data_IF_704233858877
#
_entry.id   IF_704233858877
#
_cell.length_a   1.000
_cell.length_b   1.000
_cell.length_c   1.000
_cell.angle_alpha   90.00
_cell.angle_beta   90.00
_cell.angle_gamma   90.00
#
_symmetry.space_group_name_H-M   'P 1'
#
loop_
_entity.id
_entity.type
_entity.pdbx_description
1 polymer ?
#
# COMPACT_ATOMS: atom_id res chain seq x y z
N UNK A 1 23.87 86.23 -47.54
CA UNK A 1 23.07 85.98 -47.16
C UNK A 1 21.54 85.43 -47.37
N UNK A 2 21.22 86.04 -48.81
CA UNK A 2 19.69 85.43 -48.99
C UNK A 2 19.83 83.77 -49.76
N UNK A 3 20.92 83.23 -50.16
CA UNK A 3 21.02 81.88 -50.82
C UNK A 3 20.78 80.79 -49.58
N UNK A 4 21.23 81.29 -47.78
CA UNK A 4 21.23 80.71 -47.11
C UNK A 4 19.59 80.55 -46.32
N UNK A 5 18.90 81.50 -46.68
CA UNK A 5 17.12 82.04 -46.33
C UNK A 5 16.50 80.71 -47.22
N UNK A 6 16.88 80.99 -48.52
CA UNK A 6 16.60 80.31 -49.62
C UNK A 6 16.35 78.87 -49.36
N UNK A 7 18.09 78.49 -49.21
CA UNK A 7 17.90 76.76 -48.86
C UNK A 7 17.11 76.22 -47.68
N UNK A 8 17.02 77.48 -46.64
CA UNK A 8 16.22 76.97 -45.34
C UNK A 8 14.76 77.12 -45.57
N UNK A 9 14.48 77.81 -46.47
CA UNK A 9 12.64 77.71 -46.58
C UNK A 9 12.21 76.46 -48.01
N UNK A 10 13.57 76.04 -48.51
CA UNK A 10 13.21 75.09 -49.39
C UNK A 10 13.33 73.33 -48.31
N UNK A 11 14.30 73.67 -47.22
CA UNK A 11 14.01 72.51 -46.16
C UNK A 11 12.86 72.18 -45.51
N UNK A 12 11.93 73.61 -45.09
CA UNK A 12 10.97 73.91 -44.51
C UNK A 12 9.51 73.21 -45.35
N UNK A 13 9.69 73.84 -46.60
CA UNK A 13 8.85 72.95 -47.99
C UNK A 13 8.78 71.51 -47.86
N UNK A 14 10.11 70.92 -47.98
CA UNK A 14 9.93 69.69 -48.00
C UNK A 14 9.32 68.62 -46.48
N UNK A 15 9.63 69.47 -45.32
CA UNK A 15 9.38 69.16 -43.99
C UNK A 15 7.25 69.15 -44.44
N UNK A 16 6.87 70.40 -45.08
CA UNK A 16 5.39 70.04 -44.83
C UNK A 16 4.94 69.38 -45.77
N UNK A 17 5.79 69.42 -47.08
CA UNK A 17 5.33 68.03 -48.28
C UNK A 17 6.12 67.55 -48.51
N UNK A 18 7.20 66.19 -48.68
CA UNK A 18 8.19 65.55 -48.91
C UNK A 18 7.84 65.70 -50.51
N UNK A 19 8.89 66.47 -51.18
CA UNK A 19 8.94 66.20 -52.70
C UNK A 19 8.73 67.95 -52.97
N UNK A 20 7.89 68.83 -52.20
CA UNK A 20 7.82 70.16 -52.97
C UNK A 20 9.05 71.25 -52.85
N UNK A 21 10.14 70.73 -51.96
CA UNK A 21 11.23 71.48 -52.02
C UNK A 21 12.12 71.36 -53.03
N UNK A 22 12.30 70.04 -53.78
CA UNK A 22 12.48 69.54 -54.68
C UNK A 22 12.44 70.21 -55.86
N UNK A 23 10.73 70.22 -55.81
CA UNK A 23 10.22 70.89 -57.35
C UNK A 23 10.11 72.32 -57.50
N UNK A 24 9.98 72.72 -56.25
CA UNK A 24 10.29 74.31 -56.18
C UNK A 24 11.46 74.99 -56.54
N UNK A 25 12.56 74.10 -55.99
CA UNK A 25 14.16 74.29 -56.23
C UNK A 25 14.55 74.53 -57.85
N UNK A 26 13.54 73.60 -58.69
CA UNK A 26 13.79 74.02 -60.25
C UNK A 26 13.17 74.97 -61.03
N UNK A 27 12.40 76.37 -60.35
CA UNK A 27 12.33 77.00 -60.92
C UNK A 27 12.94 78.31 -60.25
N UNK A 28 13.50 79.32 -60.90
CA UNK A 28 14.00 80.20 -61.41
C UNK A 28 13.58 81.19 -59.99
N UNK A 29 13.56 80.91 -58.61
CA UNK A 29 13.56 81.69 -57.66
C UNK A 29 14.75 83.09 -57.92
N UNK A 30 14.12 84.20 -58.13
CA UNK A 30 14.97 85.24 -58.56
C UNK A 30 15.38 86.57 -57.60
N UNK A 31 14.04 86.70 -57.75
CA UNK A 31 13.86 88.07 -56.83
C UNK A 31 13.67 87.66 -54.92
N UNK A 32 13.79 88.69 -54.57
CA UNK A 32 13.96 88.83 -53.07
C UNK A 32 12.50 88.68 -52.48
N UNK A 33 11.24 88.88 -53.42
CA UNK A 33 9.88 89.39 -52.91
C UNK A 33 9.25 88.19 -53.35
N UNK A 34 9.94 87.13 -54.61
CA UNK A 34 9.20 86.03 -54.15
C UNK A 34 9.71 84.99 -52.81
N UNK A 35 10.69 84.95 -53.02
CA UNK A 35 11.33 84.46 -51.63
C UNK A 35 9.98 84.97 -50.62
N UNK A 36 9.69 86.10 -50.32
CA UNK A 36 8.74 87.05 -49.40
C UNK A 36 7.81 86.16 -49.73
N UNK A 37 7.11 86.28 -50.74
CA UNK A 37 5.66 85.33 -50.69
C UNK A 37 5.39 83.71 -50.67
N UNK A 38 6.56 83.08 -51.18
CA UNK A 38 6.68 81.95 -50.53
C UNK A 38 7.13 81.76 -49.45
N UNK A 39 7.21 82.59 -48.05
CA UNK A 39 7.46 82.71 -46.76
C UNK A 39 6.10 82.78 -46.29
N UNK A 40 5.14 84.00 -47.12
CA UNK A 40 3.72 84.27 -46.59
C UNK A 40 2.86 83.13 -46.93
N UNK A 41 2.70 82.59 -47.85
CA UNK A 41 1.99 81.47 -48.51
C UNK A 41 2.69 79.77 -47.18
N UNK A 42 3.72 80.06 -47.17
CA UNK A 42 4.60 78.78 -46.34
C UNK A 42 3.57 79.07 -44.62
N UNK A 43 3.42 80.17 -43.98
CA UNK A 43 2.97 81.05 -42.99
C UNK A 43 1.84 80.83 -42.74
N UNK A 44 0.70 81.22 -43.82
CA UNK A 44 -0.69 80.93 -44.08
C UNK A 44 -0.88 79.53 -43.74
N UNK A 45 -0.14 78.77 -44.81
CA UNK A 45 -0.62 76.80 -44.58
C UNK A 45 -0.12 76.64 -43.29
N UNK A 46 0.86 76.94 -42.46
CA UNK A 46 1.72 76.58 -41.33
C UNK A 46 -0.16 77.23 -40.30
N UNK A 47 -0.76 78.01 -40.57
CA UNK A 47 -1.48 78.38 -39.54
C UNK A 47 -2.50 77.68 -39.99
N UNK A 48 -2.87 77.71 -41.00
CA UNK A 48 -4.35 76.55 -41.47
C UNK A 48 -3.83 75.57 -40.68
N UNK A 49 -2.79 74.80 -41.27
CA UNK A 49 -2.75 73.34 -40.77
C UNK A 49 -2.87 73.75 -39.27
N UNK A 50 -2.40 74.09 -38.27
CA UNK A 50 -2.16 74.38 -36.63
C UNK A 50 -3.77 74.57 -36.02
N UNK A 51 -4.63 75.62 -37.07
CA UNK A 51 -5.87 75.95 -36.98
C UNK A 51 -6.71 74.40 -37.13
N UNK A 52 -6.77 73.48 -38.07
CA UNK A 52 -6.77 71.92 -38.48
C UNK A 52 -6.64 71.19 -37.65
N UNK A 53 -5.16 71.02 -37.30
CA UNK A 53 -4.83 69.98 -35.93
C UNK A 53 -5.62 70.53 -34.97
N UNK A 54 -5.68 71.82 -34.21
CA UNK A 54 -6.85 71.96 -33.09
C UNK A 54 -8.20 72.00 -33.42
N UNK A 55 -8.49 71.68 -34.23
CA UNK A 55 -9.93 71.29 -34.57
C UNK A 55 -10.14 70.14 -34.15
N UNK A 56 -9.17 69.30 -34.73
CA UNK A 56 -8.87 67.49 -34.62
C UNK A 56 -9.05 67.45 -33.33
N UNK A 57 -8.01 67.75 -32.65
CA UNK A 57 -7.81 67.29 -31.42
C UNK A 57 -9.21 67.63 -30.36
N UNK A 58 -9.66 68.63 -31.00
CA UNK A 58 -11.35 68.78 -30.37
C UNK A 58 -12.70 67.88 -30.45
N UNK A 59 -12.55 67.69 -31.57
CA UNK A 59 -13.34 66.76 -31.72
C UNK A 59 -12.93 65.41 -31.64
N UNK A 60 -11.60 64.99 -31.14
CA UNK A 60 -11.44 63.74 -30.79
C UNK A 60 -11.62 63.83 -29.30
N UNK A 61 -11.09 64.93 -28.28
CA UNK A 61 -11.85 65.38 -27.22
C UNK A 61 -13.66 64.81 -26.89
N UNK A 62 -13.55 65.87 -28.03
CA UNK A 62 -15.64 65.61 -27.76
C UNK A 62 -15.80 64.39 -28.28
N UNK A 63 -15.47 63.16 -28.83
CA UNK A 63 -15.98 62.00 -29.08
C UNK A 63 -15.61 61.18 -27.69
N UNK A 64 -14.68 61.04 -27.26
CA UNK A 64 -14.36 60.87 -26.07
C UNK A 64 -14.92 60.87 -24.48
N UNK A 65 -14.96 62.45 -24.84
CA UNK A 65 -16.44 62.78 -23.75
C UNK A 65 -17.68 62.25 -24.10
N UNK A 66 -18.13 61.95 -25.16
CA UNK A 66 -19.05 61.13 -25.76
C UNK A 66 -19.32 60.00 -25.45
N UNK A 67 -18.25 59.52 -25.17
CA UNK A 67 -17.92 57.94 -25.48
C UNK A 67 -17.67 57.49 -23.56
N UNK A 68 -17.50 58.33 -22.77
CA UNK A 68 -17.34 58.15 -21.40
C UNK A 68 -18.59 58.26 -20.72
N UNK A 69 -19.81 59.43 -21.40
CA UNK A 69 -21.16 59.42 -20.97
C UNK A 69 -22.27 58.27 -21.39
N UNK A 70 -21.94 57.51 -22.50
CA UNK A 70 -22.42 56.42 -23.12
C UNK A 70 -22.29 55.26 -22.00
N UNK A 71 -20.74 55.19 -21.70
CA UNK A 71 -20.70 53.88 -20.75
C UNK A 71 -21.31 54.27 -19.68
N UNK A 72 -21.15 55.53 -19.06
CA UNK A 72 -22.03 55.61 -17.70
C UNK A 72 -23.36 55.51 -18.10
N UNK A 73 -23.98 55.64 -19.22
CA UNK A 73 -25.27 55.56 -19.19
C UNK A 73 -25.89 53.76 -19.12
N UNK A 74 -24.48 53.70 -20.32
CA UNK A 74 -25.00 51.50 -20.11
C UNK A 74 -25.01 51.13 -18.55
N UNK A 75 -24.09 51.35 -18.10
CA UNK A 75 -23.96 51.14 -16.32
C UNK A 75 -25.02 51.43 -15.89
N UNK A 76 -25.47 52.41 -15.97
CA UNK A 76 -27.14 52.91 -15.42
C UNK A 76 -28.39 51.65 -15.36
N UNK A 77 -28.14 51.67 -16.75
CA UNK A 77 -28.98 50.97 -17.31
C UNK A 77 -28.78 49.53 -17.04
N UNK A 78 -27.97 48.61 -17.14
CA UNK A 78 -27.29 47.55 -16.64
C UNK A 78 -27.89 47.83 -15.28
N UNK A 79 -27.63 48.29 -14.29
CA UNK A 79 -27.68 48.50 -12.89
C UNK A 79 -29.38 48.65 -12.32
N UNK A 80 -29.98 48.79 -13.53
CA UNK A 80 -31.62 49.02 -13.49
C UNK A 80 -32.52 48.00 -13.92
N UNK A 81 -31.89 47.25 -14.74
CA UNK A 81 -32.33 46.01 -15.29
C UNK A 81 -32.57 44.82 -14.63
N UNK A 82 -32.36 44.78 -13.57
CA UNK A 82 -31.76 43.34 -12.57
C UNK A 82 -33.06 43.14 -12.11
N UNK A 83 -34.37 43.90 -12.23
CA UNK A 83 -35.44 43.19 -11.58
C UNK A 83 -36.88 43.80 -13.20
N UNK A 84 -37.57 43.02 -12.66
CA UNK A 84 -39.19 42.85 -13.43
C UNK A 84 -39.30 44.89 -14.26
N UNK A 85 -38.59 45.67 -13.60
CA UNK A 85 -39.18 46.92 -13.62
C UNK A 85 -38.14 47.57 -13.42
N UNK A 86 -37.66 48.44 -14.12
CA UNK A 86 -36.55 49.84 -14.63
C UNK A 86 -36.73 50.13 -12.62
N UNK A 87 -35.57 50.96 -12.35
CA UNK A 87 -35.64 51.72 -11.04
C UNK A 87 -35.63 53.25 -11.95
N UNK A 88 -36.07 54.15 -10.86
CA UNK A 88 -36.13 55.53 -10.96
C UNK A 88 -34.59 55.99 -12.15
N UNK A 89 -33.60 55.60 -11.78
CA UNK A 89 -32.80 55.93 -12.59
C UNK A 89 -32.20 55.60 -14.25
N UNK A 90 -32.67 54.44 -13.96
CA UNK A 90 -32.81 53.42 -15.23
C UNK A 90 -34.37 54.16 -15.99
N UNK A 91 -35.13 54.76 -15.45
CA UNK A 91 -36.23 54.95 -16.16
C UNK A 91 -35.81 56.33 -16.86
N UNK A 92 -35.28 57.05 -16.47
CA UNK A 92 -34.56 58.68 -16.53
C UNK A 92 -33.40 58.32 -17.18
N UNK A 93 -32.37 57.28 -17.58
CA UNK A 93 -31.61 57.08 -18.30
C UNK A 93 -32.58 56.74 -19.81
N UNK A 94 -33.05 55.90 -19.85
CA UNK A 94 -34.02 55.06 -20.93
C UNK A 94 -34.85 56.09 -21.68
N UNK A 95 -35.10 57.03 -20.58
CA UNK A 95 -35.79 58.36 -21.63
C UNK A 95 -34.57 58.80 -22.29
N UNK A 96 -33.56 59.34 -21.91
CA UNK A 96 -32.57 60.57 -22.23
C UNK A 96 -32.24 59.56 -23.32
N UNK A 97 -31.80 58.52 -23.62
CA UNK A 97 -31.47 57.23 -24.83
C UNK A 97 -32.78 57.63 -25.88
N UNK A 98 -33.57 57.43 -25.55
CA UNK A 98 -35.03 58.14 -26.41
C UNK A 98 -34.82 58.90 -26.65
N UNK A 99 -34.71 60.08 -26.44
CA UNK A 99 -34.23 61.62 -26.70
C UNK A 99 -33.83 61.91 -27.78
N UNK A 100 -32.10 61.07 -27.44
CA UNK A 100 -30.90 61.07 -28.25
C UNK A 100 -31.46 60.02 -29.68
N UNK A 101 -31.61 59.35 -29.41
CA UNK A 101 -32.24 58.38 -30.81
C UNK A 101 -33.01 59.25 -31.76
N UNK A 102 -34.08 59.83 -30.77
CA UNK A 102 -35.35 60.14 -31.82
C UNK A 102 -34.68 61.65 -32.21
N UNK A 103 -33.41 62.09 -31.69
CA UNK A 103 -32.59 63.35 -32.46
C UNK A 103 -32.13 63.25 -33.34
N UNK A 104 -31.27 61.51 -32.98
CA UNK A 104 -30.60 61.75 -34.50
C UNK A 104 -31.16 60.56 -35.85
N UNK A 105 -32.40 61.09 -35.77
CA UNK A 105 -33.62 59.90 -36.41
C UNK A 105 -33.21 58.61 -36.63
N UNK A 106 -32.84 58.00 -35.60
CA UNK A 106 -33.01 56.26 -35.41
C UNK A 106 -34.22 55.72 -35.11
N UNK A 107 -34.86 56.11 -35.60
CA UNK A 107 -36.53 55.50 -35.76
C UNK A 107 -36.67 53.91 -35.98
N UNK A 108 -34.84 53.13 -36.09
CA UNK A 108 -34.79 51.73 -35.58
C UNK A 108 -35.21 50.89 -34.43
N UNK A 109 -35.87 51.67 -33.28
CA UNK A 109 -36.55 50.61 -32.36
C UNK A 109 -38.27 50.00 -33.50
N UNK A 110 -38.03 49.71 -34.21
CA UNK A 110 -38.69 48.29 -34.71
C UNK A 110 -39.03 47.38 -33.55
N UNK A 111 -40.23 47.82 -33.21
CA UNK A 111 -40.71 46.50 -31.88
C UNK A 111 -40.22 45.08 -31.82
N UNK A 112 -40.37 44.84 -33.18
CA UNK A 112 -39.39 43.65 -33.85
C UNK A 112 -37.76 43.16 -33.14
N UNK A 113 -36.69 44.28 -33.49
CA UNK A 113 -35.50 44.58 -32.48
C UNK A 113 -35.60 44.08 -31.52
N UNK A 114 -36.40 44.90 -30.73
CA UNK A 114 -36.44 44.86 -29.07
C UNK A 114 -36.92 43.43 -28.57
N UNK A 115 -37.85 42.39 -29.36
CA UNK A 115 -38.49 41.36 -29.42
C UNK A 115 -37.40 40.53 -29.70
N UNK A 116 -36.11 40.33 -30.67
CA UNK A 116 -35.40 39.98 -31.08
C UNK A 116 -33.97 39.94 -29.60
N UNK A 117 -33.59 40.93 -29.42
CA UNK A 117 -33.18 41.39 -28.20
C UNK A 117 -33.51 40.74 -27.13
N UNK A 118 -34.47 40.52 -26.80
CA UNK A 118 -35.24 39.63 -25.82
C UNK A 118 -35.06 38.17 -25.37
N UNK A 119 -35.52 37.89 -27.07
CA UNK A 119 -34.83 36.11 -27.17
C UNK A 119 -33.74 35.88 -27.29
N UNK A 120 -32.50 36.66 -27.90
CA UNK A 120 -31.09 36.47 -27.37
C UNK A 120 -30.80 36.86 -26.18
N UNK A 121 -31.28 37.25 -25.01
CA UNK A 121 -31.01 37.27 -23.73
C UNK A 121 -31.34 36.46 -23.39
N UNK A 122 -32.58 36.03 -23.68
CA UNK A 122 -33.34 34.70 -23.09
C UNK A 122 -32.13 33.68 -23.30
N UNK A 123 -32.00 33.57 -25.06
CA UNK A 123 -31.55 32.63 -25.24
C UNK A 123 -30.13 31.89 -24.31
N UNK A 124 -28.98 33.41 -24.22
CA UNK A 124 -27.97 33.21 -23.60
C UNK A 124 -28.21 33.00 -21.96
N UNK A 125 -29.40 33.50 -21.36
CA UNK A 125 -29.50 33.04 -20.01
C UNK A 125 -29.84 31.51 -19.90
N UNK A 126 -30.25 31.05 -20.54
CA UNK A 126 -30.72 29.87 -20.71
C UNK A 126 -29.08 28.82 -20.90
N UNK A 127 -28.57 29.14 -22.24
CA UNK A 127 -26.89 28.82 -22.05
C UNK A 127 -26.61 29.21 -20.87
N UNK A 128 -25.92 29.85 -20.57
CA UNK A 128 -25.13 29.83 -18.93
C UNK A 128 -26.26 29.18 -18.06
N UNK A 129 -27.07 29.13 -17.57
CA UNK A 129 -28.14 27.98 -16.55
C UNK A 129 -27.48 26.61 -16.92
N UNK A 130 -27.22 26.53 -18.50
CA UNK A 130 -27.05 24.96 -18.74
C UNK A 130 -25.72 24.95 -18.70
N UNK A 131 -24.46 25.67 -18.79
CA UNK A 131 -22.96 25.50 -18.46
C UNK A 131 -22.92 25.25 -17.00
N UNK A 132 -23.95 26.69 -16.17
CA UNK A 132 -23.37 26.21 -14.88
C UNK A 132 -24.12 25.18 -14.11
N UNK A 133 -25.49 24.33 -14.56
CA UNK A 133 -25.90 23.09 -14.05
C UNK A 133 -24.69 22.04 -14.45
N UNK A 134 -24.14 21.82 -15.45
CA UNK A 134 -22.61 21.07 -16.24
C UNK A 134 -21.73 21.07 -15.26
N UNK A 135 -21.25 22.69 -14.84
CA UNK A 135 -20.38 22.67 -14.04
C UNK A 135 -20.37 22.32 -12.68
N UNK A 136 -21.22 22.30 -11.97
CA UNK A 136 -22.04 22.03 -10.57
C UNK A 136 -21.83 20.37 -10.76
N UNK A 137 -22.32 19.76 -12.24
CA UNK A 137 -22.33 18.42 -12.26
C UNK A 137 -20.95 17.64 -11.98
N UNK A 138 -19.78 17.95 -12.90
CA UNK A 138 -18.89 18.11 -12.70
C UNK A 138 -18.08 18.30 -11.39
N UNK A 139 -18.31 19.52 -10.79
CA UNK A 139 -17.86 19.91 -9.83
C UNK A 139 -18.21 18.59 -8.85
N UNK A 140 -19.07 18.03 -8.20
CA UNK A 140 -19.57 17.22 -7.69
C UNK A 140 -18.97 16.18 -7.84
N UNK A 141 -19.56 15.32 -9.04
CA UNK A 141 -18.45 14.01 -9.33
C UNK A 141 -16.94 14.33 -8.53
N UNK A 142 -16.53 15.47 -9.22
CA UNK A 142 -14.88 15.77 -8.57
C UNK A 142 -14.48 15.77 -6.90
N UNK A 143 -15.58 16.27 -6.23
CA UNK A 143 -16.10 15.88 -4.78
C UNK A 143 -15.96 14.73 -4.27
N UNK A 144 -17.02 13.87 -4.85
CA UNK A 144 -16.91 12.44 -4.78
C UNK A 144 -15.60 11.71 -4.86
N UNK A 145 -15.34 11.27 -5.87
CA UNK A 145 -13.84 10.94 -6.36
C UNK A 145 -12.65 11.49 -5.45
N UNK A 146 -12.40 12.95 -5.29
CA UNK A 146 -11.58 13.50 -4.18
C UNK A 146 -11.81 12.48 -2.41
N UNK A 147 -12.91 12.46 -2.11
CA UNK A 147 -13.61 12.35 -1.02
C UNK A 147 -12.94 10.67 -1.09
N UNK A 148 -13.59 9.94 -1.66
CA UNK A 148 -12.58 8.88 -2.14
C UNK A 148 -11.35 8.50 -2.30
N UNK A 149 -10.74 8.97 -3.09
CA UNK A 149 -9.34 9.03 -2.68
C UNK A 149 -8.67 9.56 -1.41
N UNK A 150 -9.07 10.46 -0.41
CA UNK A 150 -8.73 11.07 0.98
C UNK A 150 -9.26 9.55 1.79
N UNK A 151 -9.99 9.28 1.54
CA UNK A 151 -10.54 7.61 2.15
C UNK A 151 -9.34 6.46 1.80
N UNK A 152 -9.18 6.42 0.98
CA UNK A 152 -7.88 5.30 0.30
C UNK A 152 -6.51 5.76 1.17
N UNK A 153 -6.06 7.12 0.81
CA UNK A 153 -5.07 7.90 1.30
C UNK A 153 -5.10 7.30 3.43
N UNK A 154 -6.50 7.69 3.76
CA UNK A 154 -6.37 7.38 5.33
C UNK A 154 -5.75 5.95 5.59
N UNK A 155 -6.58 4.99 4.68
CA UNK A 155 -6.56 3.68 5.15
C UNK A 155 -5.64 3.39 4.95
N UNK A 156 -4.46 3.73 3.72
CA UNK A 156 -3.21 3.16 3.61
C UNK A 156 -1.90 4.10 4.42
N UNK A 157 -2.61 5.07 5.04
CA UNK A 157 -1.65 5.74 6.11
C UNK A 157 -1.58 4.96 7.26
N UNK A 158 -2.66 4.37 7.63
CA UNK A 158 -3.15 3.27 8.66
C UNK A 158 -2.21 2.14 8.70
N UNK A 159 -2.60 1.67 7.59
CA UNK A 159 -1.75 0.55 7.19
C UNK A 159 -0.06 0.17 7.20
N UNK A 160 0.00 1.11 6.84
CA UNK A 160 2.29 1.87 6.98
C UNK A 160 2.15 1.80 8.21
N UNK A 161 1.60 2.69 8.98
CA UNK A 161 1.90 2.89 10.09
C UNK A 161 1.64 1.48 11.19
N UNK A 162 1.06 0.66 10.76
CA UNK A 162 0.36 -0.61 11.79
C UNK A 162 1.44 -1.57 11.19
N UNK A 163 2.12 -1.43 10.02
CA UNK A 163 3.22 -2.54 9.68
C UNK A 163 4.23 -1.84 9.95
N UNK A 164 4.49 -0.72 10.18
CA UNK A 164 5.69 -0.25 10.76
C UNK A 164 5.86 -0.59 12.43
N UNK A 165 4.91 -0.72 13.08
CA UNK A 165 5.30 -0.93 14.88
C UNK A 165 5.50 -2.39 14.38
N UNK A 166 4.55 -3.01 14.00
CA UNK A 166 5.16 -4.60 13.45
C UNK A 166 6.25 -5.04 13.23
N UNK A 167 7.19 -4.27 12.43
CA UNK A 167 8.20 -4.68 12.13
C UNK A 167 9.33 -4.00 13.73
N UNK A 168 8.76 -2.80 13.90
CA UNK A 168 9.65 -2.24 15.11
C UNK A 168 9.61 -3.60 16.45
N UNK A 169 8.29 -3.63 16.41
CA UNK A 169 8.51 -5.38 17.48
C UNK A 169 9.33 -6.34 16.88
N UNK A 170 8.91 -6.52 15.62
CA UNK A 170 10.02 -7.76 14.88
C UNK A 170 11.29 -7.42 15.81
N UNK A 171 11.83 -6.23 14.74
CA UNK A 171 13.77 -5.86 15.26
C UNK A 171 13.52 -6.09 16.91
N UNK A 172 13.15 -5.37 17.99
CA UNK A 172 13.28 -5.56 19.39
C UNK A 172 13.50 -7.09 19.66
N UNK A 173 12.41 -7.96 19.22
CA UNK A 173 12.30 -9.22 19.15
C UNK A 173 13.75 -10.02 18.34
N UNK A 174 14.02 -9.83 17.69
CA UNK A 174 15.57 -10.27 16.71
C UNK A 174 16.98 -9.71 17.90
N UNK A 175 16.96 -8.29 18.33
CA UNK A 175 17.90 -7.71 19.26
C UNK A 175 17.56 -9.12 20.43
N UNK A 176 16.84 -9.09 20.79
CA UNK A 176 16.96 -10.03 22.30
C UNK A 176 17.34 -11.73 21.85
N UNK A 177 16.83 -12.16 20.92
CA UNK A 177 17.61 -13.34 20.54
C UNK A 177 18.58 -13.71 20.27
N UNK A 178 19.16 -12.52 19.25
CA UNK A 178 20.75 -12.34 19.34
C UNK A 178 21.07 -12.36 20.62
N UNK A 179 20.96 -11.80 21.40
CA UNK A 179 21.36 -11.88 22.70
C UNK A 179 21.39 -13.25 23.81
N UNK A 180 20.38 -13.46 23.42
CA UNK A 180 19.98 -14.80 24.15
C UNK A 180 21.20 -15.86 23.23
N UNK A 181 21.43 -16.20 22.27
CA UNK A 181 21.69 -16.70 21.51
C UNK A 181 22.90 -16.48 21.68
N UNK A 182 24.35 -15.43 21.06
CA UNK A 182 25.23 -15.52 22.18
C UNK A 182 25.67 -15.46 23.66
N UNK A 183 24.49 -15.75 24.58
CA UNK A 183 24.45 -16.00 26.30
C UNK A 183 24.47 -17.43 26.45
N UNK A 184 23.73 -18.12 24.83
CA UNK A 184 23.95 -19.72 24.78
C UNK A 184 25.86 -20.40 24.11
N UNK A 185 25.59 -19.44 23.67
CA UNK A 185 27.07 -19.73 23.11
C UNK A 185 28.22 -19.38 24.09
N UNK A 186 27.99 -18.62 24.70
CA UNK A 186 29.48 -18.58 26.06
C UNK A 186 29.23 -19.07 26.63
N UNK A 187 28.12 -19.94 27.18
CA UNK A 187 27.62 -21.13 27.92
C UNK A 187 28.30 -22.31 27.82
N UNK A 188 27.36 -22.49 26.41
CA UNK A 188 28.56 -23.53 25.86
C UNK A 188 29.94 -24.01 25.95
N UNK A 189 30.49 -22.80 25.20
CA UNK A 189 32.01 -22.61 25.63
C UNK A 189 32.52 -22.88 27.03
N UNK A 190 31.62 -22.33 28.14
CA UNK A 190 32.05 -22.91 29.25
C UNK A 190 31.91 -23.94 29.61
N UNK A 191 31.24 -24.83 29.41
CA UNK A 191 30.90 -26.16 29.54
C UNK A 191 31.76 -26.60 29.10
N UNK A 192 32.10 -26.34 28.20
CA UNK A 192 33.08 -27.37 26.93
C UNK A 192 34.33 -27.54 27.87
N UNK A 193 34.87 -26.13 28.34
CA UNK A 193 35.96 -25.62 29.39
C UNK A 193 36.08 -26.91 31.00
N UNK A 194 34.72 -26.82 31.04
CA UNK A 194 34.49 -27.03 32.49
C UNK A 194 34.90 -29.05 32.23
N UNK A 195 33.70 -29.53 31.26
CA UNK A 195 34.31 -30.88 30.53
C UNK A 195 35.24 -31.10 30.48
N UNK A 196 36.22 -30.43 29.81
CA UNK A 196 37.85 -30.73 29.51
C UNK A 196 38.30 -30.89 31.01
N UNK A 197 38.46 -29.84 31.83
CA UNK A 197 38.67 -29.66 33.12
C UNK A 197 38.83 -30.91 33.95
N UNK A 198 37.14 -31.28 34.25
CA UNK A 198 36.69 -32.22 35.01
C UNK A 198 37.40 -33.63 34.17
N UNK A 199 37.55 -34.04 32.82
CA UNK A 199 38.47 -35.19 32.46
C UNK A 199 39.84 -35.12 32.64
N UNK A 200 40.17 -34.00 32.70
CA UNK A 200 41.96 -33.96 33.17
C UNK A 200 41.69 -34.60 34.76
N UNK A 201 41.07 -33.91 35.40
CA UNK A 201 40.80 -34.04 36.49
C UNK A 201 40.85 -35.60 37.05
N UNK A 202 39.74 -36.29 36.30
CA UNK A 202 39.45 -37.29 36.35
C UNK A 202 40.79 -38.45 36.07
N UNK A 203 41.77 -38.16 34.81
CA UNK A 203 42.55 -38.86 34.42
C UNK A 203 43.88 -38.57 35.64
N UNK A 204 43.83 -37.54 36.36
CA UNK A 204 44.41 -37.64 37.42
C UNK A 204 44.69 -38.65 38.07
N UNK A 205 43.23 -38.39 38.62
CA UNK A 205 43.08 -39.26 39.71
C UNK A 205 42.88 -40.92 39.66
N UNK A 206 43.34 -41.01 38.36
CA UNK A 206 43.55 -42.86 37.69
C UNK A 206 42.04 -43.18 37.42
N UNK A 207 41.34 -42.42 36.79
CA UNK A 207 39.87 -42.66 36.14
C UNK A 207 39.80 -43.67 35.11
N UNK A 208 39.36 -44.49 35.04
CA UNK A 208 39.40 -45.34 33.93
C UNK A 208 37.82 -45.19 33.13
N UNK A 209 37.20 -44.95 31.86
CA UNK A 209 35.86 -45.24 31.42
C UNK A 209 35.60 -46.57 31.14
N UNK A 210 36.13 -47.40 31.61
CA UNK A 210 35.62 -49.15 31.54
C UNK A 210 34.73 -49.71 32.53
N UNK A 211 35.11 -48.55 33.76
CA UNK A 211 34.31 -48.52 34.91
C UNK A 211 33.56 -48.01 35.15
N UNK A 212 33.56 -47.06 34.27
CA UNK A 212 31.62 -46.35 34.06
C UNK A 212 30.36 -46.30 34.35
N UNK A 213 29.28 -46.50 34.93
CA UNK A 213 28.28 -46.77 35.32
C UNK A 213 27.85 -47.32 34.84
N UNK A 214 27.67 -46.99 32.85
CA UNK A 214 27.27 -47.30 31.36
C UNK A 214 28.25 -48.53 31.16
N UNK A 215 29.29 -48.21 31.66
CA UNK A 215 30.69 -49.59 31.16
C UNK A 215 30.20 -51.01 32.05
N UNK A 216 29.82 -50.74 33.01
CA UNK A 216 29.57 -51.99 34.31
C UNK A 216 28.14 -52.46 33.96
N UNK A 217 26.96 -51.60 33.86
CA UNK A 217 25.92 -52.14 33.53
C UNK A 217 25.85 -52.95 32.14
N UNK A 218 26.81 -52.42 30.91
CA UNK A 218 26.99 -53.51 30.01
C UNK A 218 27.40 -54.53 30.32
N UNK A 219 29.12 -54.58 31.07
CA UNK A 219 29.42 -55.91 31.86
C UNK A 219 28.58 -56.65 32.60
N UNK A 220 27.51 -56.20 33.35
CA UNK A 220 26.74 -56.79 33.62
C UNK A 220 25.79 -57.63 33.11
N UNK A 221 25.10 -57.29 31.99
CA UNK A 221 24.26 -57.57 31.35
C UNK A 221 25.22 -58.58 30.14
N UNK A 222 26.43 -58.47 30.12
CA UNK A 222 27.03 -59.93 29.64
C UNK A 222 27.19 -60.98 30.31
N UNK A 223 27.72 -60.02 31.70
CA UNK A 223 27.68 -61.76 32.54
C UNK A 223 26.26 -62.14 32.41
N UNK A 224 25.64 -61.74 32.96
CA UNK A 224 24.21 -62.30 32.90
C UNK A 224 23.85 -62.89 31.67
N UNK A 225 23.99 -62.55 30.57
CA UNK A 225 24.11 -63.31 28.96
C UNK A 225 24.66 -64.96 29.44
N UNK A 226 25.68 -64.19 29.81
CA UNK A 226 27.06 -65.35 29.72
C UNK A 226 26.61 -66.91 30.76
N UNK A 227 26.07 -66.14 31.80
CA UNK A 227 25.56 -67.19 32.67
C UNK A 227 24.15 -68.15 32.44
N UNK A 228 23.37 -67.53 31.71
CA UNK A 228 22.27 -67.68 30.93
C UNK A 228 22.85 -68.90 30.07
N UNK A 229 23.68 -68.63 29.36
CA UNK A 229 24.36 -69.64 28.27
C UNK A 229 24.99 -71.42 28.98
N UNK A 230 26.15 -70.74 29.80
CA UNK A 230 26.14 -71.57 30.67
C UNK A 230 25.53 -72.57 31.75
N UNK A 231 24.22 -71.91 32.25
CA UNK A 231 23.31 -73.00 32.61
C UNK A 231 22.82 -73.17 31.82
N UNK A 232 22.43 -73.17 30.46
CA UNK A 232 21.57 -73.55 29.51
C UNK A 232 22.56 -74.75 29.01
N UNK A 233 24.32 -74.62 28.85
CA UNK A 233 25.14 -75.63 28.50
C UNK A 233 24.79 -76.94 29.55
N UNK A 234 25.00 -76.64 30.81
CA UNK A 234 25.25 -76.95 31.51
C UNK A 234 23.80 -78.32 31.85
N UNK A 235 23.29 -77.66 31.59
CA UNK A 235 22.02 -78.57 31.77
C UNK A 235 21.66 -79.38 30.78
N UNK A 236 22.68 -79.08 29.36
CA UNK A 236 22.48 -79.92 28.39
C UNK A 236 23.46 -81.06 28.37
N UNK A 237 24.40 -80.61 29.21
CA UNK A 237 25.36 -81.46 29.51
C UNK A 237 24.99 -82.60 30.76
N UNK A 238 24.35 -82.31 31.73
CA UNK A 238 24.12 -83.05 32.51
C UNK A 238 22.56 -84.14 31.95
N UNK A 239 21.84 -83.41 30.83
CA UNK A 239 21.21 -84.30 29.98
C UNK A 239 21.71 -85.43 29.27
N UNK A 240 23.05 -85.15 28.74
CA UNK A 240 24.29 -85.70 28.04
C UNK A 240 24.50 -87.21 29.47
N UNK A 241 24.88 -86.88 30.02
CA UNK A 241 25.82 -87.73 31.54
C UNK A 241 24.42 -88.60 32.19
N UNK A 242 23.29 -88.20 31.86
CA UNK A 242 22.13 -88.68 32.34
C UNK A 242 22.07 -89.91 31.45
N UNK A 243 22.67 -90.08 30.52
CA UNK A 243 22.33 -91.28 29.42
C UNK A 243 23.77 -92.20 29.81
N UNK A 244 23.11 -93.59 30.15
CA UNK A 244 23.96 -94.57 31.23
C UNK A 244 24.99 -94.97 29.43
N UNK A 245 26.52 -94.65 29.55
CA UNK A 245 27.62 -95.25 28.87
C UNK A 245 28.20 -96.72 28.37
N UNK A 246 26.90 -97.37 27.97
CA UNK A 246 26.69 -98.60 27.26
C UNK A 246 25.76 -99.11 26.61
N UNK A 247 26.03 -99.54 25.55
CA UNK A 247 24.74 -100.38 24.82
C UNK A 247 24.10 -101.29 25.35
N UNK A 248 24.64 -101.63 26.32
CA UNK A 248 23.95 -102.80 27.26
C UNK A 248 22.87 -102.29 28.35
N UNK A 249 23.70 -100.90 28.94
CA UNK A 249 22.16 -100.13 29.52
C UNK A 249 20.91 -99.81 28.94
N UNK A 250 20.98 -98.96 27.51
CA UNK A 250 19.80 -98.71 27.22
C UNK A 250 19.16 -100.17 26.64
N UNK A 251 19.91 -101.10 26.15
CA UNK A 251 18.98 -102.52 25.55
C UNK A 251 18.20 -103.13 27.58
N UNK A 252 18.56 -102.84 28.23
CA UNK A 252 18.11 -103.29 29.71
C UNK A 252 16.80 -102.60 29.90
N UNK A 253 16.97 -101.15 29.79
CA UNK A 253 15.88 -100.13 29.82
C UNK A 253 14.56 -99.98 28.97
N UNK A 254 15.04 -100.59 27.65
CA UNK A 254 14.19 -101.09 26.35
C UNK A 254 13.30 -102.21 26.60
N UNK A 255 14.07 -102.85 26.89
CA UNK A 255 13.51 -104.29 27.28
C UNK A 255 12.67 -103.94 28.83
N UNK A 256 12.77 -103.52 29.76
CA UNK A 256 12.27 -103.06 30.89
C UNK A 256 10.97 -102.11 30.36
N UNK A 257 11.11 -101.79 30.04
CA UNK A 257 9.86 -100.20 29.12
C UNK A 257 8.82 -101.10 28.71
N UNK A 258 9.25 -102.12 27.94
CA UNK A 258 8.71 -102.96 26.70
C UNK A 258 7.60 -104.00 27.66
N UNK A 259 8.60 -104.59 28.87
CA UNK A 259 8.04 -105.35 29.62
C UNK A 259 6.90 -104.78 30.43
N UNK A 260 7.23 -102.90 30.71
CA UNK A 260 6.70 -102.60 31.95
C UNK A 260 5.15 -102.36 30.71
N UNK A 261 5.30 -102.05 29.73
CA UNK A 261 3.93 -101.51 28.52
C UNK A 261 3.45 -102.93 28.52
N UNK A 262 3.89 -104.34 28.08
CA UNK A 262 3.40 -105.46 28.14
C UNK A 262 2.54 -105.80 29.48
N UNK A 263 3.05 -105.52 30.88
CA UNK A 263 2.49 -105.98 32.20
C UNK A 263 1.31 -104.57 32.17
N UNK A 264 1.21 -103.47 31.28
CA UNK A 264 0.04 -102.46 31.44
C UNK A 264 -1.19 -102.44 30.42
N UNK A 265 -0.48 -103.59 29.16
CA UNK A 265 -1.49 -104.01 27.95
C UNK A 265 -1.85 -105.50 28.69
N UNK A 266 -1.69 -106.30 29.58
CA UNK A 266 -1.89 -107.12 30.42
C UNK A 266 -3.05 -106.58 31.78
N UNK A 267 -2.58 -105.99 32.13
CA UNK A 267 -3.41 -105.34 33.20
C UNK A 267 -4.78 -104.54 32.67
N UNK A 268 -4.62 -103.72 31.83
CA UNK A 268 -5.73 -103.16 30.64
C UNK A 268 -6.43 -104.22 30.19
N UNK A 269 -6.07 -105.33 29.89
CA UNK A 269 -6.74 -106.65 29.40
C UNK A 269 -7.56 -107.59 30.39
N UNK A 270 -6.87 -107.54 31.71
CA UNK A 270 -7.74 -108.00 32.92
C UNK A 270 -8.45 -107.07 33.68
N UNK A 271 -8.52 -105.96 34.12
CA UNK A 271 -9.47 -105.34 34.43
C UNK A 271 -10.61 -104.75 34.25
N UNK A 272 -11.36 -105.36 33.30
CA UNK A 272 -12.80 -105.29 33.41
C UNK A 272 -13.98 -106.11 34.46
N UNK A 273 -13.22 -106.97 35.22
CA UNK A 273 -14.42 -107.65 35.93
C UNK A 273 -13.49 -107.03 37.60
N UNK A 274 -14.35 -106.75 38.25
CA UNK A 274 -14.13 -106.54 40.01
C UNK A 274 -13.18 -105.58 40.23
N UNK A 275 -13.83 -104.35 41.27
CA UNK A 275 -12.99 -103.74 42.53
C UNK A 275 -12.52 -102.76 42.62
N UNK A 276 -13.39 -101.19 43.05
CA UNK A 276 -12.50 -100.23 43.47
C UNK A 276 -12.15 -100.66 44.63
N UNK A 277 -11.44 -100.03 45.55
CA UNK A 277 -11.86 -98.07 45.81
C UNK A 277 -10.58 -98.06 46.21
N UNK A 278 -10.17 -96.27 46.30
CA UNK A 278 -9.25 -95.37 47.10
C UNK A 278 -8.10 -95.45 46.26
N UNK A 279 -7.72 -94.00 46.20
CA UNK A 279 -6.70 -93.01 46.68
C UNK A 279 -6.41 -91.68 46.03
N UNK A 280 -6.53 -90.69 47.20
CA UNK A 280 -6.06 -89.87 46.66
C UNK A 280 -5.51 -88.64 48.09
N UNK A 281 -3.85 -89.21 48.14
CA UNK A 281 -2.93 -88.54 49.15
C UNK A 281 -2.15 -87.10 48.55
N UNK A 282 -2.16 -86.26 49.50
CA UNK A 282 -1.57 -85.20 49.33
C UNK A 282 -0.58 -84.90 47.86
N UNK A 283 -1.02 -83.67 47.18
CA UNK A 283 -0.66 -82.84 46.55
C UNK A 283 -0.60 -81.18 46.83
N UNK A 284 1.12 -81.10 46.88
CA UNK A 284 1.38 -80.18 47.69
C UNK A 284 2.05 -79.31 46.31
N UNK A 285 1.16 -77.64 46.11
CA UNK A 285 2.27 -76.53 45.48
C UNK A 285 1.74 -76.46 44.20
N UNK A 286 1.32 -75.20 43.87
CA UNK A 286 1.54 -74.14 42.86
C UNK A 286 0.79 -74.37 41.92
N UNK A 287 -0.11 -72.89 42.05
CA UNK A 287 -0.66 -73.02 40.94
C UNK A 287 -1.24 -71.57 41.37
N UNK A 288 -1.86 -70.23 40.65
CA UNK A 288 -1.36 -69.85 39.48
C UNK A 288 -2.28 -68.91 39.15
N UNK A 289 -2.60 -67.57 39.03
CA UNK A 289 -3.69 -66.67 38.51
C UNK A 289 -3.76 -65.40 39.51
N UNK A 290 -3.51 -64.43 39.24
CA UNK A 290 -3.68 -63.75 37.90
C UNK A 290 -4.90 -63.27 38.03
N UNK A 291 -5.24 -61.44 38.11
CA UNK A 291 -5.88 -60.76 37.40
C UNK A 291 -6.87 -59.81 38.70
N UNK A 292 -7.00 -58.52 38.14
CA UNK A 292 -7.45 -57.33 38.24
C UNK A 292 -7.94 -56.94 39.79
N UNK A 293 -7.55 -55.04 39.60
CA UNK A 293 -8.35 -54.37 40.10
C UNK A 293 -7.31 -53.37 41.10
N UNK A 294 -7.26 -52.23 40.07
CA UNK A 294 -6.89 -50.93 40.44
C UNK A 294 -7.47 -49.84 39.81
N UNK A 295 -8.80 -49.04 40.11
CA UNK A 295 -9.21 -48.28 39.46
C UNK A 295 -9.14 -46.91 40.04
N UNK A 296 -9.21 -46.12 38.95
CA UNK A 296 -9.86 -44.32 39.70
C UNK A 296 -8.79 -43.59 40.10
N UNK A 297 -8.59 -42.19 39.71
CA UNK A 297 -9.38 -41.77 38.67
C UNK A 297 -8.89 -40.04 38.80
N UNK A 298 -9.20 -39.27 38.07
CA UNK A 298 -8.54 -37.77 37.99
C UNK A 298 -7.73 -37.31 37.28
N UNK A 299 -7.30 -37.11 35.62
CA UNK A 299 -8.20 -35.92 35.16
C UNK A 299 -8.09 -34.64 35.62
N UNK A 300 -7.22 -34.26 34.58
CA UNK A 300 -7.35 -32.46 34.09
C UNK A 300 -6.00 -33.15 32.50
N UNK A 301 -6.33 -32.23 32.01
CA UNK A 301 -7.26 -31.74 30.77
C UNK A 301 -6.69 -30.86 28.80
N UNK A 302 -7.07 -30.91 28.09
CA UNK A 302 -6.24 -31.06 27.20
C UNK A 302 -6.13 -29.45 26.85
N UNK A 303 -5.05 -28.75 26.48
CA UNK A 303 -4.83 -27.64 26.00
C UNK A 303 -4.73 -27.22 24.94
N UNK A 304 -5.93 -26.61 24.48
CA UNK A 304 -6.31 -26.01 22.97
C UNK A 304 -5.54 -24.71 23.05
N UNK A 305 -5.06 -25.39 22.00
CA UNK A 305 -4.17 -23.57 21.25
C UNK A 305 -5.18 -22.69 20.26
N UNK A 306 -5.68 -21.97 21.51
CA UNK A 306 -6.28 -20.69 20.66
C UNK A 306 -5.75 -19.79 19.99
N UNK A 307 -5.01 -19.36 19.09
CA UNK A 307 -4.67 -18.19 18.37
C UNK A 307 -6.16 -17.31 18.41
N UNK A 308 -6.17 -16.33 19.23
CA UNK A 308 -7.44 -15.12 18.97
C UNK A 308 -6.28 -14.47 18.50
N UNK A 309 -6.59 -13.71 16.67
CA UNK A 309 -6.08 -12.96 16.71
C UNK A 309 -7.31 -11.38 17.16
N UNK A 310 -6.77 -10.49 17.63
CA UNK A 310 -8.21 -9.75 18.06
C UNK A 310 -7.18 -7.75 17.84
N UNK A 311 -7.47 -7.13 17.07
CA UNK A 311 -6.85 -5.79 17.41
C UNK A 311 -6.85 -4.62 16.21
N UNK A 312 -7.76 -4.05 15.57
CA UNK A 312 -7.72 -3.15 15.05
C UNK A 312 -8.77 -2.70 13.99
#
# INVERSE_FOLDING_TARGET
MEYLRRQQLLNELERVRPGLGAELGRFPISTAAEVEQLQALLEEHQQVMSGYATLQSDYRRQADEYRRQAALLETKVAAACSGARLSAPGLTAARLLATVANALGLHTTAEGAMVAAWVAKDAEMVRQERVQAKREAIASELRHEAEAASSLVSELTAQVEAARRAQEVVEGGMDVLETETHNMHLKAIEYEQRIASTEERLKSLGYRPELGHLALEAMAEQVDSLERSLAETEEALKRYDSIPPSAAGLAAMLEHSQKELAEVHAAMGSAFVHGGPGLAAAARGGSGGGLGGRGGGGGVGPGAFGFGGGGA
#
